data_IF_968531730641
#
_entry.id   IF_968531730641
#
_cell.length_a   1.000
_cell.length_b   1.000
_cell.length_c   1.000
_cell.angle_alpha   90.00
_cell.angle_beta   90.00
_cell.angle_gamma   90.00
#
_symmetry.space_group_name_H-M   'P 1'
#
loop_
_entity.id
_entity.type
_entity.pdbx_description
1 polymer ?
2 non-polymer ?
3 water ?
#
# COMPACT_ATOMS: atom_id res chain seq x y z
N UNK A 6 21.84 17.46 6.39
CA UNK A 6 21.80 16.22 7.15
C UNK A 6 20.68 15.29 6.65
N UNK A 7 19.78 15.82 5.82
CA UNK A 7 18.59 15.13 5.32
C UNK A 7 18.86 13.69 4.90
N UNK A 8 20.01 13.46 4.27
CA UNK A 8 20.35 12.15 3.73
C UNK A 8 21.11 11.28 4.73
N UNK A 9 20.95 11.51 6.03
CA UNK A 9 21.80 10.84 7.00
C UNK A 9 21.57 9.34 7.00
N UNK A 10 20.34 8.88 6.91
CA UNK A 10 20.15 7.44 6.92
C UNK A 10 20.38 6.79 5.55
N UNK A 11 20.99 7.48 4.59
CA UNK A 11 21.10 6.98 3.22
C UNK A 11 22.55 6.71 2.83
N UNK A 12 22.72 5.81 1.87
CA UNK A 12 24.00 5.53 1.25
C UNK A 12 24.07 6.25 -0.09
N UNK A 13 25.14 7.02 -0.29
CA UNK A 13 25.38 7.65 -1.59
C UNK A 13 25.99 6.62 -2.53
N UNK A 14 25.38 6.44 -3.70
CA UNK A 14 25.84 5.47 -4.69
C UNK A 14 26.52 6.20 -5.83
N UNK A 15 27.64 5.63 -6.34
CA UNK A 15 28.32 6.28 -7.48
C UNK A 15 27.56 6.00 -8.78
N UNK A 16 27.47 6.98 -9.68
CA UNK A 16 26.72 6.75 -10.93
C UNK A 16 27.24 5.59 -11.77
N UNK A 17 28.54 5.27 -11.71
CA UNK A 17 29.05 4.15 -12.49
C UNK A 17 28.50 2.79 -12.04
N UNK A 18 27.88 2.71 -10.85
CA UNK A 18 27.31 1.46 -10.37
C UNK A 18 25.87 1.23 -10.81
N UNK A 19 25.26 2.18 -11.51
CA UNK A 19 23.86 2.13 -11.89
C UNK A 19 23.76 2.06 -13.40
N UNK A 20 22.92 1.17 -13.91
CA UNK A 20 22.63 1.12 -15.33
C UNK A 20 21.11 1.09 -15.51
N UNK A 21 20.60 2.05 -16.29
CA UNK A 21 19.18 2.14 -16.55
C UNK A 21 18.84 1.40 -17.83
N UNK A 22 17.70 0.70 -17.84
CA UNK A 22 17.36 -0.11 -19.04
C UNK A 22 16.00 0.26 -19.64
N UNK A 23 14.91 0.26 -18.87
CA UNK A 23 13.62 0.53 -19.47
C UNK A 23 12.85 1.50 -18.60
N UNK A 24 12.16 2.45 -19.26
CA UNK A 24 11.27 3.36 -18.56
C UNK A 24 10.03 2.58 -18.10
N UNK A 25 9.69 2.72 -16.82
CA UNK A 25 8.57 2.00 -16.22
C UNK A 25 7.53 2.94 -15.61
N UNK A 26 7.65 4.24 -15.84
CA UNK A 26 6.75 5.19 -15.21
C UNK A 26 7.31 6.59 -15.28
N UNK A 27 6.54 7.52 -14.72
CA UNK A 27 6.91 8.93 -14.71
C UNK A 27 6.94 9.42 -13.27
N UNK A 28 7.92 10.28 -12.98
CA UNK A 28 8.08 10.87 -11.68
C UNK A 28 7.64 12.33 -11.64
N UNK A 29 7.99 13.04 -10.58
CA UNK A 29 7.61 14.46 -10.45
C UNK A 29 8.27 15.28 -11.56
N UNK A 30 9.57 15.11 -11.75
CA UNK A 30 10.30 15.83 -12.78
C UNK A 30 11.41 14.89 -13.23
N UNK A 31 11.02 13.82 -13.89
CA UNK A 31 11.95 12.79 -14.33
C UNK A 31 11.22 11.48 -14.51
N UNK A 32 11.91 10.54 -15.14
CA UNK A 32 11.34 9.23 -15.41
C UNK A 32 11.74 8.25 -14.32
N UNK A 33 10.93 7.22 -14.17
CA UNK A 33 11.28 6.06 -13.34
C UNK A 33 11.72 4.95 -14.28
N UNK A 34 12.82 4.28 -13.92
CA UNK A 34 13.37 3.21 -14.73
C UNK A 34 13.48 1.92 -13.93
N UNK A 35 13.66 0.86 -14.71
CA UNK A 35 13.99 -0.52 -14.26
C UNK A 35 15.47 -0.68 -14.62
N UNK A 36 16.33 -1.08 -13.69
CA UNK A 36 17.76 -1.10 -13.96
C UNK A 36 18.50 -2.10 -13.10
N UNK A 37 19.84 -2.03 -13.17
CA UNK A 37 20.72 -2.90 -12.40
C UNK A 37 21.69 -2.09 -11.56
N UNK A 38 22.01 -2.62 -10.38
CA UNK A 38 22.93 -1.97 -9.44
C UNK A 38 24.08 -2.91 -9.11
N UNK A 39 25.31 -2.39 -9.13
CA UNK A 39 26.50 -3.14 -8.78
C UNK A 39 26.98 -2.72 -7.40
N UNK A 40 27.18 -3.71 -6.52
CA UNK A 40 27.80 -3.46 -5.21
C UNK A 40 28.74 -4.61 -4.83
N UNK A 45 26.13 -10.85 -9.43
CA UNK A 45 26.52 -9.74 -8.51
C UNK A 45 25.68 -8.50 -8.84
N UNK A 46 25.00 -8.49 -9.98
CA UNK A 46 24.16 -7.33 -10.39
C UNK A 46 22.77 -7.52 -9.75
N UNK A 47 22.25 -6.49 -9.12
CA UNK A 47 20.96 -6.55 -8.44
C UNK A 47 19.98 -5.70 -9.23
N UNK A 48 18.78 -6.19 -9.52
CA UNK A 48 17.77 -5.34 -10.17
C UNK A 48 17.24 -4.28 -9.21
N UNK A 49 16.90 -3.11 -9.77
CA UNK A 49 16.50 -1.97 -8.96
C UNK A 49 15.48 -1.13 -9.72
N UNK A 50 14.68 -0.37 -9.00
CA UNK A 50 13.87 0.70 -9.56
C UNK A 50 14.58 2.02 -9.30
N UNK A 51 14.50 2.94 -10.27
CA UNK A 51 15.28 4.18 -10.24
C UNK A 51 14.36 5.35 -10.60
N UNK A 52 14.18 6.29 -9.67
CA UNK A 52 13.46 7.53 -9.92
C UNK A 52 14.47 8.68 -10.05
N UNK A 53 14.42 9.39 -11.18
CA UNK A 53 15.40 10.45 -11.47
C UNK A 53 14.80 11.85 -11.27
N UNK A 54 15.68 12.82 -11.06
CA UNK A 54 15.34 14.23 -11.07
C UNK A 54 16.19 14.92 -12.13
N UNK A 55 15.57 15.21 -13.27
CA UNK A 55 16.26 15.73 -14.47
C UNK A 55 16.63 17.21 -14.35
N UNK A 56 17.37 17.70 -15.34
CA UNK A 56 17.80 19.10 -15.40
C UNK A 56 16.62 20.03 -15.57
N UNK A 57 16.62 21.13 -14.80
CA UNK A 57 15.55 22.11 -14.81
C UNK A 57 14.64 22.04 -13.61
N UNK A 58 14.87 21.12 -12.68
CA UNK A 58 13.95 20.95 -11.56
C UNK A 58 14.00 22.19 -10.67
N UNK A 59 12.86 22.48 -10.07
CA UNK A 59 12.75 23.66 -9.20
C UNK A 59 13.38 23.37 -7.85
N UNK A 60 13.49 24.44 -7.04
CA UNK A 60 13.99 24.28 -5.68
C UNK A 60 13.01 23.49 -4.83
N UNK A 61 11.70 23.70 -5.01
CA UNK A 61 10.72 22.89 -4.30
C UNK A 61 10.81 21.42 -4.66
N UNK A 62 11.01 21.12 -5.96
CA UNK A 62 11.13 19.73 -6.37
C UNK A 62 12.35 19.08 -5.75
N UNK A 63 13.45 19.83 -5.62
CA UNK A 63 14.66 19.25 -5.03
C UNK A 63 14.47 18.99 -3.55
N UNK A 64 13.77 19.88 -2.85
CA UNK A 64 13.49 19.64 -1.43
C UNK A 64 12.65 18.38 -1.27
N UNK A 65 11.60 18.26 -2.08
CA UNK A 65 10.73 17.09 -1.99
C UNK A 65 11.46 15.82 -2.39
N UNK A 66 12.32 15.91 -3.41
CA UNK A 66 13.04 14.74 -3.88
C UNK A 66 13.97 14.20 -2.79
N UNK A 67 14.91 15.03 -2.33
CA UNK A 67 15.84 14.60 -1.29
C UNK A 67 15.13 14.37 0.04
N UNK A 68 13.98 15.01 0.26
CA UNK A 68 13.19 14.71 1.44
C UNK A 68 12.61 13.31 1.39
N UNK A 69 12.08 12.91 0.23
CA UNK A 69 11.62 11.53 0.08
C UNK A 69 12.76 10.55 0.32
N UNK A 70 13.93 10.81 -0.28
CA UNK A 70 15.06 9.92 -0.09
C UNK A 70 15.44 9.81 1.37
N UNK A 71 15.37 10.94 2.10
CA UNK A 71 15.79 10.95 3.49
C UNK A 71 14.85 10.15 4.39
N UNK A 72 13.54 10.33 4.22
CA UNK A 72 12.62 9.57 5.06
C UNK A 72 12.68 8.09 4.71
N UNK A 73 12.87 7.75 3.43
CA UNK A 73 12.97 6.35 3.04
C UNK A 73 14.19 5.71 3.69
N UNK A 74 15.34 6.40 3.66
CA UNK A 74 16.52 5.90 4.33
C UNK A 74 16.30 5.63 5.80
N UNK A 75 15.41 6.39 6.44
CA UNK A 75 15.16 6.23 7.87
C UNK A 75 14.30 4.99 8.18
N UNK A 76 13.50 4.52 7.22
CA UNK A 76 12.66 3.36 7.47
C UNK A 76 13.46 2.07 7.31
N UNK A 77 13.32 1.17 8.27
CA UNK A 77 13.99 -0.14 8.21
C UNK A 77 13.00 -1.15 8.78
N UNK A 78 12.23 -1.76 7.89
CA UNK A 78 11.19 -2.67 8.32
C UNK A 78 10.92 -3.66 7.20
N UNK A 79 10.62 -4.89 7.58
CA UNK A 79 10.37 -5.98 6.65
C UNK A 79 9.26 -5.67 5.65
N UNK A 80 8.24 -4.90 6.05
CA UNK A 80 7.10 -4.64 5.19
C UNK A 80 7.08 -3.21 4.65
N UNK A 81 8.23 -2.55 4.59
CA UNK A 81 8.40 -1.25 3.95
C UNK A 81 9.43 -1.41 2.83
N UNK A 82 9.19 -0.78 1.68
CA UNK A 82 10.16 -0.83 0.58
C UNK A 82 11.51 -0.34 1.09
N UNK A 83 12.57 -1.02 0.65
CA UNK A 83 13.93 -0.70 1.15
C UNK A 83 14.71 0.17 0.15
N UNK A 84 15.26 1.27 0.64
CA UNK A 84 16.08 2.17 -0.17
C UNK A 84 17.48 1.57 -0.34
N UNK A 85 17.91 1.36 -1.58
CA UNK A 85 19.28 0.91 -1.80
C UNK A 85 20.27 2.06 -1.63
N UNK A 86 19.91 3.24 -2.12
CA UNK A 86 20.80 4.38 -1.99
C UNK A 86 20.27 5.55 -2.78
N UNK A 87 21.14 6.54 -2.94
CA UNK A 87 20.77 7.79 -3.58
C UNK A 87 21.97 8.28 -4.35
N UNK A 88 21.72 8.98 -5.46
CA UNK A 88 22.73 9.79 -6.13
C UNK A 88 22.34 11.24 -5.92
N UNK A 89 23.09 11.94 -5.07
CA UNK A 89 22.87 13.37 -4.88
C UNK A 89 24.04 14.22 -5.34
N UNK A 90 25.24 13.63 -5.48
CA UNK A 90 26.44 14.38 -5.85
C UNK A 90 26.58 14.59 -7.36
N UNK A 91 25.81 13.91 -8.19
CA UNK A 91 25.92 14.05 -9.64
C UNK A 91 24.53 14.22 -10.23
N UNK A 92 24.50 14.64 -11.49
CA UNK A 92 23.25 14.91 -12.20
C UNK A 92 23.10 13.93 -13.35
N UNK A 93 21.92 13.33 -13.52
CA UNK A 93 20.68 13.55 -12.76
C UNK A 93 20.68 12.84 -11.41
N UNK A 94 19.99 13.43 -10.43
CA UNK A 94 19.91 12.82 -9.11
C UNK A 94 18.98 11.62 -9.18
N UNK A 95 19.18 10.66 -8.27
CA UNK A 95 18.46 9.41 -8.37
C UNK A 95 18.09 8.88 -6.99
N UNK A 96 16.91 8.25 -6.92
CA UNK A 96 16.48 7.46 -5.78
C UNK A 96 16.41 6.01 -6.24
N UNK A 97 17.07 5.09 -5.52
CA UNK A 97 17.26 3.73 -5.99
C UNK A 97 16.73 2.77 -4.92
N UNK A 98 15.75 1.96 -5.29
CA UNK A 98 15.15 1.03 -4.33
C UNK A 98 15.33 -0.40 -4.81
N UNK A 99 14.99 -1.34 -3.93
CA UNK A 99 14.91 -2.73 -4.34
C UNK A 99 13.85 -2.89 -5.43
N UNK A 100 13.99 -3.95 -6.22
CA UNK A 100 13.04 -4.26 -7.27
C UNK A 100 12.28 -5.51 -6.87
N UNK A 101 10.96 -5.50 -7.06
CA UNK A 101 10.11 -6.67 -6.74
C UNK A 101 9.59 -7.27 -8.04
N UNK A 102 10.00 -8.49 -8.39
CA UNK A 102 9.55 -9.10 -9.67
C UNK A 102 8.03 -9.32 -9.74
N UNK A 103 7.34 -9.55 -8.62
CA UNK A 103 5.88 -9.81 -8.70
C UNK A 103 5.11 -8.51 -8.89
N UNK A 104 5.74 -7.36 -8.71
CA UNK A 104 5.08 -6.09 -9.00
C UNK A 104 4.02 -5.66 -7.98
N UNK A 105 3.12 -4.80 -8.45
CA UNK A 105 2.13 -4.16 -7.59
C UNK A 105 1.02 -5.14 -7.20
N UNK A 106 0.58 -5.04 -5.95
CA UNK A 106 -0.32 -6.05 -5.38
C UNK A 106 -1.69 -6.05 -6.05
N UNK A 107 -2.19 -4.90 -6.49
CA UNK A 107 -3.53 -4.91 -7.08
C UNK A 107 -3.53 -5.66 -8.41
N UNK A 108 -2.55 -5.38 -9.28
CA UNK A 108 -2.43 -6.11 -10.53
C UNK A 108 -2.10 -7.59 -10.29
N UNK A 109 -1.24 -7.84 -9.30
CA UNK A 109 -0.85 -9.21 -8.95
C UNK A 109 -2.07 -10.08 -8.64
N UNK A 110 -2.94 -9.60 -7.74
CA UNK A 110 -4.10 -10.39 -7.35
C UNK A 110 -5.08 -10.57 -8.52
N UNK A 111 -5.28 -9.53 -9.33
CA UNK A 111 -6.20 -9.65 -10.46
C UNK A 111 -5.73 -10.68 -11.47
N UNK A 112 -4.41 -10.89 -11.61
CA UNK A 112 -3.90 -11.86 -12.57
C UNK A 112 -3.72 -13.23 -11.95
N UNK A 113 -4.16 -13.43 -10.71
CA UNK A 113 -3.97 -14.67 -9.98
C UNK A 113 -5.24 -14.99 -9.20
N UNK A 114 -6.39 -14.72 -9.81
CA UNK A 114 -7.70 -14.88 -9.19
C UNK A 114 -7.88 -16.30 -8.67
N UNK A 115 -8.10 -16.42 -7.37
CA UNK A 115 -8.43 -17.69 -6.75
C UNK A 115 -7.29 -18.62 -6.47
N UNK A 116 -6.04 -18.16 -6.61
CA UNK A 116 -4.89 -19.08 -6.58
C UNK A 116 -4.28 -19.27 -5.20
N UNK A 117 -4.75 -18.56 -4.16
CA UNK A 117 -4.12 -18.63 -2.85
C UNK A 117 -5.14 -19.06 -1.80
N UNK A 118 -4.62 -19.52 -0.65
CA UNK A 118 -5.45 -19.90 0.48
C UNK A 118 -5.85 -18.66 1.30
N UNK A 119 -6.92 -18.81 2.09
CA UNK A 119 -7.28 -17.68 2.96
C UNK A 119 -6.15 -17.40 3.96
N UNK A 120 -5.45 -18.44 4.41
CA UNK A 120 -4.33 -18.20 5.31
C UNK A 120 -3.27 -17.34 4.63
N UNK A 121 -2.99 -17.59 3.35
CA UNK A 121 -2.03 -16.77 2.61
C UNK A 121 -2.52 -15.34 2.46
N UNK A 122 -3.80 -15.16 2.13
CA UNK A 122 -4.35 -13.82 2.00
C UNK A 122 -4.24 -13.05 3.32
N UNK A 123 -4.68 -13.67 4.41
CA UNK A 123 -4.63 -12.99 5.70
C UNK A 123 -3.19 -12.70 6.10
N UNK A 124 -2.24 -13.57 5.73
CA UNK A 124 -0.84 -13.31 6.03
C UNK A 124 -0.33 -12.06 5.34
N UNK A 125 -0.74 -11.86 4.08
CA UNK A 125 -0.37 -10.64 3.37
C UNK A 125 -0.90 -9.40 4.09
N UNK A 126 -2.12 -9.49 4.63
CA UNK A 126 -2.71 -8.36 5.34
C UNK A 126 -1.97 -8.09 6.65
N UNK A 127 -1.53 -9.15 7.34
CA UNK A 127 -0.77 -8.94 8.56
C UNK A 127 0.52 -8.19 8.27
N UNK A 128 1.19 -8.53 7.17
CA UNK A 128 2.41 -7.82 6.79
C UNK A 128 2.15 -6.34 6.50
N UNK A 129 1.13 -6.05 5.70
CA UNK A 129 0.80 -4.64 5.40
C UNK A 129 0.50 -3.89 6.70
N UNK A 130 -0.20 -4.52 7.63
CA UNK A 130 -0.51 -3.86 8.91
C UNK A 130 0.74 -3.60 9.74
N UNK A 131 1.67 -4.56 9.79
CA UNK A 131 2.91 -4.35 10.54
C UNK A 131 3.69 -3.17 9.97
N UNK A 132 3.70 -3.03 8.65
CA UNK A 132 4.36 -1.89 8.04
C UNK A 132 3.65 -0.59 8.35
N UNK A 133 2.31 -0.58 8.29
CA UNK A 133 1.58 0.64 8.64
C UNK A 133 1.73 1.00 10.12
N UNK A 134 1.70 -0.01 11.01
CA UNK A 134 1.95 0.26 12.43
C UNK A 134 3.31 0.93 12.62
N UNK A 135 4.32 0.47 11.91
CA UNK A 135 5.65 1.08 11.99
C UNK A 135 5.64 2.51 11.48
N UNK A 136 5.03 2.75 10.32
CA UNK A 136 4.94 4.12 9.78
C UNK A 136 4.24 5.05 10.76
N UNK A 137 3.08 4.64 11.28
CA UNK A 137 2.33 5.46 12.23
C UNK A 137 3.16 5.77 13.47
N UNK A 138 3.86 4.77 14.00
CA UNK A 138 4.71 4.99 15.17
C UNK A 138 5.85 5.96 14.89
N UNK A 139 6.43 5.90 13.69
CA UNK A 139 7.43 6.88 13.25
C UNK A 139 6.82 8.22 12.90
N UNK A 140 5.51 8.39 13.05
CA UNK A 140 4.80 9.65 12.81
C UNK A 140 4.80 10.02 11.32
N UNK A 141 4.70 9.01 10.47
CA UNK A 141 4.58 9.23 9.03
C UNK A 141 3.18 8.85 8.60
N UNK A 142 2.44 9.80 8.05
CA UNK A 142 1.08 9.56 7.55
C UNK A 142 1.16 9.29 6.05
N UNK A 143 0.66 8.13 5.62
CA UNK A 143 0.89 7.71 4.24
C UNK A 143 0.06 8.52 3.25
N UNK A 144 -1.25 8.61 3.48
CA UNK A 144 -2.24 9.40 2.72
C UNK A 144 -2.73 8.76 1.43
N UNK A 145 -2.07 7.71 0.93
CA UNK A 145 -2.51 7.07 -0.32
C UNK A 145 -2.33 5.56 -0.22
N UNK A 146 -2.74 4.98 0.90
CA UNK A 146 -2.63 3.54 1.08
C UNK A 146 -3.72 2.84 0.27
N UNK A 147 -3.30 1.88 -0.54
CA UNK A 147 -4.11 1.19 -1.53
C UNK A 147 -3.27 0.06 -2.11
N UNK A 148 -3.93 -0.96 -2.68
CA UNK A 148 -3.20 -2.10 -3.21
C UNK A 148 -2.23 -1.71 -4.32
N UNK A 149 -2.53 -0.64 -5.08
CA UNK A 149 -1.64 -0.21 -6.16
C UNK A 149 -0.32 0.34 -5.62
N UNK A 150 -0.25 0.69 -4.33
CA UNK A 150 0.98 1.21 -3.73
C UNK A 150 1.69 0.18 -2.87
N UNK A 151 1.45 -1.11 -3.09
CA UNK A 151 2.06 -2.18 -2.30
C UNK A 151 2.72 -3.16 -3.24
N UNK A 152 3.94 -3.57 -2.92
CA UNK A 152 4.73 -4.46 -3.75
C UNK A 152 4.81 -5.84 -3.11
N UNK A 153 4.85 -6.89 -3.94
CA UNK A 153 4.93 -8.29 -3.48
C UNK A 153 6.25 -8.89 -3.95
N UNK A 154 7.01 -9.52 -3.03
CA UNK A 154 8.23 -10.20 -3.44
C UNK A 154 7.94 -11.69 -3.67
N UNK A 155 8.99 -12.44 -3.98
CA UNK A 155 8.83 -13.84 -4.36
C UNK A 155 8.62 -14.77 -3.17
N UNK A 156 8.59 -14.24 -1.95
CA UNK A 156 8.12 -14.97 -0.78
C UNK A 156 6.69 -14.59 -0.39
N UNK A 157 5.99 -13.83 -1.25
CA UNK A 157 4.65 -13.31 -1.00
C UNK A 157 4.62 -12.23 0.09
N UNK A 158 5.76 -11.59 0.37
CA UNK A 158 5.83 -10.58 1.42
C UNK A 158 5.46 -9.22 0.84
N UNK A 159 4.51 -8.52 1.49
CA UNK A 159 4.05 -7.23 0.99
C UNK A 159 4.84 -6.08 1.61
N UNK A 160 5.25 -5.14 0.76
CA UNK A 160 6.03 -3.97 1.18
C UNK A 160 5.27 -2.70 0.80
N UNK A 161 4.92 -1.91 1.81
CA UNK A 161 4.24 -0.63 1.59
C UNK A 161 5.19 0.31 0.87
N UNK A 162 4.69 0.97 -0.18
CA UNK A 162 5.47 1.88 -0.99
C UNK A 162 4.63 3.13 -1.25
N UNK A 163 5.13 4.03 -2.09
CA UNK A 163 4.31 5.15 -2.57
C UNK A 163 4.86 5.59 -3.92
N UNK A 164 4.16 5.23 -4.99
CA UNK A 164 4.62 5.61 -6.31
C UNK A 164 4.19 7.02 -6.68
N UNK A 165 3.45 7.70 -5.81
CA UNK A 165 3.21 9.11 -5.93
C UNK A 165 2.22 9.55 -6.99
N UNK A 166 1.41 8.63 -7.52
CA UNK A 166 0.53 9.02 -8.61
C UNK A 166 -0.59 9.93 -8.15
N UNK A 167 -0.85 9.99 -6.84
CA UNK A 167 -1.95 10.80 -6.32
C UNK A 167 -1.46 12.19 -5.95
N UNK A 186 -7.98 9.82 -4.74
CA UNK A 186 -8.33 8.45 -4.35
C UNK A 186 -9.56 8.45 -3.44
N UNK A 187 -10.66 9.02 -3.94
CA UNK A 187 -11.85 9.19 -3.10
C UNK A 187 -12.22 7.87 -2.43
N UNK A 188 -12.26 6.78 -3.22
CA UNK A 188 -12.77 5.49 -2.76
C UNK A 188 -11.96 4.89 -1.63
N UNK A 189 -10.73 5.35 -1.43
CA UNK A 189 -9.85 4.79 -0.43
C UNK A 189 -9.68 5.71 0.77
N UNK A 190 -10.30 6.90 0.74
CA UNK A 190 -9.97 7.98 1.66
C UNK A 190 -11.07 8.19 2.70
N UNK A 191 -10.65 8.38 3.95
CA UNK A 191 -11.57 8.56 5.06
C UNK A 191 -12.36 9.85 4.91
N UNK A 192 -13.59 9.88 5.44
CA UNK A 192 -14.45 11.06 5.23
C UNK A 192 -13.86 12.38 5.71
N UNK A 193 -13.21 12.42 6.89
CA UNK A 193 -12.63 13.68 7.37
C UNK A 193 -11.47 14.15 6.51
N UNK A 194 -10.75 13.23 5.88
CA UNK A 194 -9.69 13.62 4.95
C UNK A 194 -10.26 14.22 3.67
N UNK A 195 -11.33 13.61 3.15
CA UNK A 195 -12.03 14.19 1.99
C UNK A 195 -12.60 15.55 2.37
N UNK A 196 -13.33 15.63 3.49
CA UNK A 196 -14.14 16.82 3.77
C UNK A 196 -13.31 18.02 4.16
N UNK A 197 -12.26 17.82 4.98
CA UNK A 197 -11.50 19.00 5.43
C UNK A 197 -10.01 18.71 5.57
N UNK A 198 -9.49 17.77 4.79
CA UNK A 198 -8.06 17.55 4.62
C UNK A 198 -7.36 17.11 5.91
N UNK A 199 -8.08 16.39 6.77
CA UNK A 199 -7.51 15.87 8.00
C UNK A 199 -6.95 14.48 7.71
N UNK A 200 -5.67 14.44 7.32
CA UNK A 200 -4.97 13.18 7.08
C UNK A 200 -4.19 12.80 8.33
N UNK A 201 -4.48 11.61 8.89
CA UNK A 201 -3.81 11.10 10.08
C UNK A 201 -3.64 9.59 9.96
N UNK A 202 -2.93 8.99 10.92
CA UNK A 202 -2.83 7.53 10.91
C UNK A 202 -4.20 6.87 11.06
N UNK A 203 -5.19 7.58 11.59
CA UNK A 203 -6.56 7.05 11.63
C UNK A 203 -7.24 7.11 10.27
N UNK A 204 -6.92 8.11 9.43
CA UNK A 204 -7.46 8.00 8.07
C UNK A 204 -6.71 6.92 7.28
N UNK A 205 -5.43 6.66 7.59
CA UNK A 205 -4.77 5.51 6.95
C UNK A 205 -5.45 4.19 7.37
N UNK A 206 -5.99 4.11 8.60
CA UNK A 206 -6.69 2.89 9.01
C UNK A 206 -7.94 2.68 8.15
N UNK A 207 -8.64 3.75 7.82
CA UNK A 207 -9.77 3.62 6.90
C UNK A 207 -9.32 3.02 5.58
N UNK A 208 -8.23 3.58 5.01
CA UNK A 208 -7.69 3.04 3.78
C UNK A 208 -7.30 1.57 3.93
N UNK A 209 -6.73 1.22 5.09
CA UNK A 209 -6.33 -0.16 5.30
C UNK A 209 -7.53 -1.09 5.24
N UNK A 210 -8.67 -0.66 5.78
CA UNK A 210 -9.90 -1.44 5.61
C UNK A 210 -10.22 -1.70 4.14
N UNK A 211 -10.09 -0.67 3.30
CA UNK A 211 -10.32 -0.86 1.86
C UNK A 211 -9.30 -1.83 1.29
N UNK A 212 -8.03 -1.72 1.71
CA UNK A 212 -7.02 -2.69 1.27
C UNK A 212 -7.40 -4.11 1.67
N UNK A 213 -7.91 -4.31 2.90
CA UNK A 213 -8.36 -5.66 3.27
C UNK A 213 -9.40 -6.17 2.28
N UNK A 214 -10.29 -5.29 1.84
CA UNK A 214 -11.35 -5.70 0.92
C UNK A 214 -10.78 -6.02 -0.47
N UNK A 215 -9.80 -5.23 -0.91
CA UNK A 215 -9.11 -5.52 -2.17
C UNK A 215 -8.48 -6.90 -2.15
N UNK A 216 -7.78 -7.22 -1.06
CA UNK A 216 -7.06 -8.49 -0.99
C UNK A 216 -8.04 -9.66 -1.04
N UNK A 217 -9.06 -9.62 -0.17
CA UNK A 217 -9.97 -10.74 -0.08
C UNK A 217 -10.82 -10.92 -1.34
N UNK A 218 -10.96 -9.87 -2.17
CA UNK A 218 -11.68 -9.98 -3.44
C UNK A 218 -10.78 -10.23 -4.62
N UNK A 219 -9.47 -10.42 -4.41
CA UNK A 219 -8.50 -10.55 -5.51
C UNK A 219 -8.54 -9.31 -6.42
N UNK A 220 -8.53 -8.14 -5.81
CA UNK A 220 -8.35 -6.91 -6.57
C UNK A 220 -9.59 -6.35 -7.25
N UNK A 221 -10.77 -6.61 -6.70
CA UNK A 221 -11.97 -5.97 -7.23
C UNK A 221 -11.94 -4.47 -6.99
N UNK A 222 -12.66 -3.75 -7.83
CA UNK A 222 -12.72 -2.29 -7.70
C UNK A 222 -13.67 -1.89 -6.57
N UNK A 223 -13.21 -1.14 -5.57
CA UNK A 223 -14.11 -0.75 -4.47
C UNK A 223 -15.32 0.01 -4.99
N UNK A 224 -16.50 -0.40 -4.55
CA UNK A 224 -17.79 0.21 -4.88
C UNK A 224 -18.17 0.05 -6.35
N UNK A 225 -17.41 -0.75 -7.12
CA UNK A 225 -17.74 -1.10 -8.52
C UNK A 225 -17.94 0.18 -9.34
N UNK A 226 -19.04 0.31 -10.09
CA UNK A 226 -19.18 1.40 -11.05
C UNK A 226 -19.75 2.67 -10.44
N UNK A 227 -19.89 2.74 -9.12
CA UNK A 227 -20.35 3.97 -8.50
C UNK A 227 -19.39 5.11 -8.83
N UNK A 228 -19.93 6.28 -9.11
CA UNK A 228 -19.12 7.47 -9.30
C UNK A 228 -18.54 7.94 -7.96
N UNK A 229 -17.54 8.83 -8.02
CA UNK A 229 -16.94 9.37 -6.81
C UNK A 229 -18.01 10.00 -5.90
N UNK A 230 -18.93 10.77 -6.49
CA UNK A 230 -19.97 11.42 -5.71
C UNK A 230 -20.96 10.41 -5.14
N UNK A 231 -21.28 9.35 -5.90
CA UNK A 231 -22.13 8.29 -5.35
C UNK A 231 -21.46 7.57 -4.19
N UNK A 232 -20.14 7.35 -4.26
CA UNK A 232 -19.43 6.69 -3.16
C UNK A 232 -19.52 7.52 -1.89
N UNK A 233 -19.31 8.84 -2.01
CA UNK A 233 -19.35 9.69 -0.82
C UNK A 233 -20.75 9.77 -0.23
N UNK A 234 -21.77 9.81 -1.06
CA UNK A 234 -23.16 9.92 -0.57
C UNK A 234 -23.57 8.60 0.12
N UNK A 235 -23.21 7.49 -0.48
CA UNK A 235 -23.47 6.20 0.15
C UNK A 235 -22.79 6.09 1.51
N UNK A 236 -21.52 6.51 1.59
CA UNK A 236 -20.81 6.46 2.88
C UNK A 236 -21.50 7.36 3.89
N UNK A 237 -21.86 8.58 3.48
CA UNK A 237 -22.46 9.51 4.43
C UNK A 237 -23.84 9.04 4.89
N UNK A 238 -24.57 8.31 4.05
CA UNK A 238 -25.87 7.73 4.41
C UNK A 238 -25.75 6.44 5.19
N UNK A 239 -24.53 5.95 5.44
CA UNK A 239 -24.29 4.82 6.31
C UNK A 239 -24.04 3.49 5.63
N UNK A 240 -24.03 3.45 4.30
CA UNK A 240 -23.76 2.20 3.61
C UNK A 240 -22.27 1.91 3.65
N UNK A 241 -21.93 0.61 3.62
CA UNK A 241 -20.54 0.16 3.62
C UNK A 241 -20.41 -1.02 2.65
N UNK A 242 -19.16 -1.29 2.23
CA UNK A 242 -18.93 -2.38 1.28
C UNK A 242 -19.42 -3.71 1.86
N UNK A 243 -20.05 -4.56 1.03
CA UNK A 243 -20.55 -5.85 1.51
C UNK A 243 -19.41 -6.87 1.65
N UNK A 244 -19.76 -8.02 2.23
CA UNK A 244 -18.74 -9.04 2.44
C UNK A 244 -18.21 -9.57 1.11
N UNK A 245 -16.89 -9.73 0.96
CA UNK A 245 -16.36 -10.56 -0.12
C UNK A 245 -16.87 -12.00 -0.02
N UNK A 246 -16.80 -12.71 -1.14
CA UNK A 246 -17.06 -14.14 -1.14
C UNK A 246 -15.98 -14.87 -0.35
N UNK A 247 -16.36 -15.97 0.31
CA UNK A 247 -15.41 -16.85 0.99
C UNK A 247 -14.58 -16.14 2.05
N UNK A 248 -15.14 -15.08 2.68
CA UNK A 248 -14.35 -14.24 3.60
C UNK A 248 -14.58 -14.65 5.04
N UNK A 249 -13.54 -14.86 5.84
CA UNK A 249 -13.73 -15.15 7.25
C UNK A 249 -14.52 -14.05 7.95
N UNK A 250 -15.46 -14.48 8.81
CA UNK A 250 -16.24 -13.54 9.61
C UNK A 250 -15.35 -12.53 10.34
N UNK A 251 -14.30 -13.03 11.00
CA UNK A 251 -13.43 -12.13 11.78
C UNK A 251 -12.79 -11.07 10.91
N UNK A 252 -12.39 -11.43 9.69
CA UNK A 252 -11.77 -10.46 8.79
C UNK A 252 -12.77 -9.39 8.37
N UNK A 253 -14.01 -9.78 8.03
CA UNK A 253 -14.99 -8.77 7.65
C UNK A 253 -15.36 -7.88 8.83
N UNK A 254 -15.52 -8.46 10.03
CA UNK A 254 -15.74 -7.63 11.21
C UNK A 254 -14.64 -6.58 11.36
N UNK A 255 -13.38 -6.99 11.17
CA UNK A 255 -12.27 -6.07 11.36
C UNK A 255 -12.26 -4.96 10.31
N UNK A 256 -12.49 -5.29 9.03
CA UNK A 256 -12.51 -4.20 8.05
C UNK A 256 -13.71 -3.28 8.26
N UNK A 257 -14.81 -3.79 8.82
CA UNK A 257 -15.96 -2.92 9.07
C UNK A 257 -15.64 -1.87 10.12
N UNK A 258 -14.87 -2.25 11.14
CA UNK A 258 -14.54 -1.30 12.20
C UNK A 258 -13.50 -0.29 11.77
N UNK A 259 -12.77 -0.57 10.69
CA UNK A 259 -11.88 0.42 10.11
C UNK A 259 -12.65 1.56 9.47
N UNK A 260 -13.90 1.30 9.07
CA UNK A 260 -14.72 2.26 8.36
C UNK A 260 -15.72 2.98 9.24
N UNK A 261 -15.42 3.13 10.52
CA UNK A 261 -16.32 3.89 11.37
C UNK A 261 -16.26 5.37 11.02
N UNK A 262 -17.42 6.01 10.92
CA UNK A 262 -17.47 7.44 10.68
C UNK A 262 -16.67 8.21 11.74
N UNK A 263 -16.83 7.85 13.01
CA UNK A 263 -16.13 8.56 14.08
C UNK A 263 -14.68 8.09 14.13
N UNK A 264 -13.78 8.98 13.72
CA UNK A 264 -12.35 8.67 13.64
C UNK A 264 -11.82 8.05 14.93
N UNK A 265 -12.23 8.61 16.08
CA UNK A 265 -11.68 8.14 17.35
C UNK A 265 -12.10 6.73 17.70
N UNK A 266 -13.11 6.18 17.01
CA UNK A 266 -13.61 4.83 17.25
C UNK A 266 -12.90 3.76 16.43
N UNK A 267 -12.06 4.14 15.47
CA UNK A 267 -11.40 3.14 14.65
C UNK A 267 -10.28 2.44 15.46
N UNK A 268 -9.93 1.21 15.09
CA UNK A 268 -8.78 0.56 15.70
C UNK A 268 -7.51 1.34 15.39
N UNK A 269 -6.55 1.28 16.30
CA UNK A 269 -5.21 1.72 15.89
C UNK A 269 -4.53 0.58 15.14
N UNK A 270 -3.40 0.88 14.52
CA UNK A 270 -2.70 -0.19 13.81
C UNK A 270 -2.16 -1.23 14.77
N UNK A 271 -1.80 -0.83 16.01
CA UNK A 271 -1.40 -1.82 17.01
C UNK A 271 -2.52 -2.84 17.24
N UNK A 272 -3.77 -2.38 17.24
CA UNK A 272 -4.89 -3.30 17.44
C UNK A 272 -5.06 -4.24 16.25
N UNK A 273 -4.89 -3.70 15.05
CA UNK A 273 -5.06 -4.50 13.83
C UNK A 273 -3.99 -5.59 13.74
N UNK A 274 -2.72 -5.22 13.95
CA UNK A 274 -1.63 -6.19 13.92
C UNK A 274 -1.90 -7.31 14.91
N UNK A 275 -2.30 -6.95 16.13
CA UNK A 275 -2.53 -7.94 17.17
C UNK A 275 -3.64 -8.92 16.80
N UNK A 276 -4.76 -8.40 16.27
CA UNK A 276 -5.86 -9.27 15.92
C UNK A 276 -5.46 -10.21 14.78
N UNK A 277 -4.82 -9.67 13.75
CA UNK A 277 -4.43 -10.51 12.62
C UNK A 277 -3.44 -11.59 13.04
N UNK A 278 -2.49 -11.23 13.91
CA UNK A 278 -1.51 -12.23 14.36
C UNK A 278 -2.20 -13.35 15.14
N UNK A 279 -3.19 -13.03 15.96
CA UNK A 279 -3.85 -14.06 16.75
C UNK A 279 -4.71 -14.97 15.87
N UNK A 280 -5.38 -14.40 14.87
CA UNK A 280 -6.14 -15.21 13.92
C UNK A 280 -5.23 -16.19 13.20
N UNK A 281 -4.08 -15.71 12.70
CA UNK A 281 -3.18 -16.59 11.96
C UNK A 281 -2.64 -17.70 12.86
N UNK A 282 -2.34 -17.37 14.13
CA UNK A 282 -1.71 -18.32 15.03
C UNK A 282 -2.70 -19.31 15.64
N UNK A 283 -3.99 -19.01 15.55
CA UNK A 283 -5.08 -19.94 15.80
C UNK A 283 -5.91 -20.07 14.52
N UNK A 284 -5.37 -20.75 13.50
CA UNK A 284 -5.97 -20.65 12.16
C UNK A 284 -7.39 -21.20 12.04
N UNK A 285 -7.84 -22.08 12.94
CA UNK A 285 -9.25 -22.50 12.89
C UNK A 285 -10.19 -21.31 13.03
N UNK A 286 -9.72 -20.22 13.63
CA UNK A 286 -10.52 -19.01 13.77
C UNK A 286 -10.97 -18.46 12.42
N UNK A 287 -10.22 -18.73 11.36
CA UNK A 287 -10.54 -18.20 10.06
C UNK A 287 -11.53 -19.06 9.28
N UNK A 288 -11.96 -20.19 9.84
CA UNK A 288 -12.81 -21.11 9.09
C UNK A 288 -14.28 -20.70 9.13
N UNK A 289 -14.70 -19.90 10.11
CA UNK A 289 -16.06 -19.37 10.15
C UNK A 289 -16.18 -18.22 9.15
N UNK A 290 -17.09 -18.34 8.18
CA UNK A 290 -17.20 -17.42 7.06
C UNK A 290 -18.42 -16.52 7.19
N UNK A 291 -18.26 -15.24 6.86
CA UNK A 291 -19.41 -14.36 6.84
C UNK A 291 -20.35 -14.75 5.70
N UNK A 292 -21.66 -14.63 5.94
CA UNK A 292 -22.65 -14.83 4.89
C UNK A 292 -22.41 -13.87 3.73
N UNK A 293 -22.54 -14.37 2.50
CA UNK A 293 -22.35 -13.57 1.30
C UNK A 293 -23.71 -13.29 0.66
N UNK A 294 -23.96 -12.01 0.35
CA UNK A 294 -25.23 -11.59 -0.24
C UNK A 294 -25.20 -11.78 -1.75
N UNK A 295 -25.85 -12.82 -2.27
CA UNK A 295 -25.79 -13.05 -3.72
C UNK A 295 -26.53 -11.95 -4.47
N UNK A 296 -25.93 -11.51 -5.57
CA UNK A 296 -26.62 -10.57 -6.43
C UNK A 296 -27.53 -11.28 -7.42
N UNK A 297 -27.22 -12.53 -7.74
CA UNK A 297 -27.96 -13.31 -8.73
C UNK A 297 -28.53 -14.54 -8.05
N UNK A 298 -29.77 -14.88 -8.39
CA UNK A 298 -30.39 -16.13 -7.98
C UNK A 298 -30.39 -17.09 -9.16
N UNK A 299 -29.95 -18.32 -8.90
CA UNK A 299 -30.04 -19.38 -9.89
C UNK A 299 -30.76 -20.55 -9.23
N UNK A 300 -31.89 -20.95 -9.81
CA UNK A 300 -32.70 -22.03 -9.25
C UNK A 300 -32.63 -23.25 -10.15
N UNK A 301 -32.20 -24.38 -9.58
CA UNK A 301 -32.09 -25.68 -10.21
C UNK A 301 -32.80 -26.72 -9.35
N UNK A 302 -33.26 -27.82 -9.95
CA UNK A 302 -33.89 -28.87 -9.14
C UNK A 302 -32.89 -29.66 -8.31
#
# INVERSE_FOLDING_TARGET
>A
GDPNQAVLKFTTEIHPSCVTRQKVIGAGEFGEVYKGMLKTSSGKKEVPVAIKTLKAGYTEKQRVDFLGEAGIMGQFSHHNIIRLEGVISKYKPMMIITEYMENGALDKFLREKDGEFSVLQLVGMLRGIAAGMKYLANMNYVHRDLAARNILVNSNLVCKVSDFGLSRVLEDDPEATYTTSGGKIPIRWTAPEAISYRKFTSASDVWSFGIVMWEVMTYGERPYWELSNHEVMKAINDGFRLPTPMDCPSAIYQLMMQCWQQERARRPKFADIVSILDKLIRAPDSLKTLADFDPRVSIRLPSTSG
#
